data_IF_183208612493
#
_entry.id   IF_183208612493
#
_cell.length_a   1.000
_cell.length_b   1.000
_cell.length_c   1.000
_cell.angle_alpha   90.00
_cell.angle_beta   90.00
_cell.angle_gamma   90.00
#
_symmetry.space_group_name_H-M   'P 1'
#
loop_
_entity.id
_entity.type
_entity.pdbx_description
1 polymer ?
#
# COMPACT_ATOMS: atom_id res chain seq x y z
N UNK A 1 8.03 2.70 13.35
CA UNK A 1 7.72 1.63 12.88
C UNK A 1 7.43 1.24 11.02
N UNK A 2 6.93 0.72 10.45
CA UNK A 2 6.54 0.69 9.12
C UNK A 2 5.47 1.56 9.25
N UNK A 3 5.19 2.31 7.66
CA UNK A 3 3.98 2.38 7.43
C UNK A 3 2.76 1.28 7.54
N UNK A 4 3.05 0.15 7.10
CA UNK A 4 1.99 -1.08 7.17
C UNK A 4 1.89 -1.44 8.54
N UNK A 5 2.65 -1.03 9.41
CA UNK A 5 2.33 -1.43 11.06
C UNK A 5 1.35 -0.07 11.64
N UNK A 6 1.99 1.50 10.93
CA UNK A 6 1.48 2.05 11.53
C UNK A 6 -0.45 2.58 11.07
N UNK A 7 -0.29 2.03 9.78
CA UNK A 7 -1.80 2.07 9.15
C UNK A 7 -2.59 1.71 9.53
N UNK A 8 -2.42 -0.08 9.44
CA UNK A 8 -2.91 -1.17 9.18
C UNK A 8 -2.79 -2.55 10.58
N UNK A 9 -1.51 -1.69 11.27
CA UNK A 9 -1.40 -2.67 12.81
C UNK A 9 -0.26 -3.71 12.42
N UNK A 10 0.65 -3.88 13.37
CA UNK A 10 2.13 -4.93 13.44
C UNK A 10 1.27 -6.44 13.09
N UNK A 11 0.15 -7.03 12.97
CA UNK A 11 -0.26 -8.23 12.53
C UNK A 11 -0.43 -8.04 10.77
N UNK A 12 -0.38 -6.68 10.10
CA UNK A 12 -0.45 -7.05 8.81
C UNK A 12 0.98 -7.01 8.28
N UNK A 13 2.03 -6.41 9.10
CA UNK A 13 3.48 -6.43 9.04
C UNK A 13 3.76 -8.45 9.26
N UNK A 14 3.69 -8.66 10.12
CA UNK A 14 3.62 -10.05 10.43
C UNK A 14 3.50 -10.78 9.60
N UNK A 15 2.30 -10.49 8.87
CA UNK A 15 1.57 -11.55 8.01
C UNK A 15 2.37 -11.41 6.56
N UNK A 16 3.05 -9.82 5.86
CA UNK A 16 3.78 -9.81 5.16
C UNK A 16 4.90 -10.65 5.40
N UNK A 17 5.58 -10.50 6.41
CA UNK A 17 6.73 -11.37 6.43
C UNK A 17 6.99 -12.35 6.85
N UNK A 18 5.18 -13.23 6.98
CA UNK A 18 4.94 -14.71 6.81
C UNK A 18 4.95 -15.14 5.38
N UNK A 19 4.22 -14.45 4.63
CA UNK A 19 3.46 -14.45 3.14
C UNK A 19 4.54 -14.80 2.06
N UNK A 20 5.84 -13.64 2.62
CA UNK A 20 6.75 -13.78 1.50
C UNK A 20 6.73 -12.88 0.01
N UNK A 21 7.18 -13.35 -0.68
CA UNK A 21 7.14 -12.61 -2.51
C UNK A 21 5.96 -13.18 -2.41
N UNK A 22 4.40 -12.64 -2.92
CA UNK A 22 3.11 -13.11 -3.86
C UNK A 22 3.10 -12.26 -4.98
N UNK A 23 2.77 -12.92 -5.76
CA UNK A 23 2.36 -12.39 -7.05
C UNK A 23 1.36 -12.07 -7.15
N UNK A 24 0.88 -11.11 -7.29
CA UNK A 24 -0.54 -10.24 -7.33
C UNK A 24 -1.37 -10.73 -8.26
N UNK A 25 -0.21 -11.09 -9.70
CA UNK A 25 -1.09 -11.30 -11.04
C UNK A 25 -1.55 -12.51 -10.94
N UNK A 26 -0.44 -13.78 -10.50
CA UNK A 26 -0.96 -15.20 -10.29
C UNK A 26 -1.90 -15.06 -9.54
N UNK A 27 -2.15 -14.65 -7.97
CA UNK A 27 -2.91 -14.69 -7.23
C UNK A 27 -4.12 -14.17 -8.06
N UNK A 28 -4.66 -13.22 -8.38
CA UNK A 28 -5.68 -12.83 -8.84
C UNK A 28 -6.55 -13.48 -9.95
N UNK A 29 -5.23 -13.84 -10.64
CA UNK A 29 -6.33 -15.13 -11.92
C UNK A 29 -6.23 -15.89 -11.06
N UNK A 30 -5.69 -17.15 -9.80
CA UNK A 30 -5.85 -18.16 -10.05
C UNK A 30 -7.15 -18.41 -9.07
N UNK A 31 -7.09 -16.71 -8.11
CA UNK A 31 -8.44 -17.13 -7.13
C UNK A 31 -9.91 -16.37 -8.02
N UNK A 32 -9.89 -15.83 -8.85
CA UNK A 32 -10.54 -14.80 -9.98
C UNK A 32 -11.12 -13.69 -9.03
N UNK A 33 -9.84 -13.45 -7.73
CA UNK A 33 -9.99 -11.96 -7.19
C UNK A 33 -9.37 -10.66 -8.15
N UNK A 34 -9.74 -9.73 -7.71
CA UNK A 34 -9.11 -8.40 -8.60
C UNK A 34 -7.85 -7.89 -7.82
N UNK A 35 -7.29 -7.49 -8.86
CA UNK A 35 -5.59 -7.64 -8.06
C UNK A 35 -5.49 -6.17 -7.01
N UNK A 36 -6.36 -5.34 -7.04
CA UNK A 36 -6.60 -4.45 -5.75
C UNK A 36 -6.57 -4.85 -5.02
N UNK A 37 -7.59 -5.75 -4.98
CA UNK A 37 -8.32 -6.81 -3.59
C UNK A 37 -7.42 -7.91 -3.41
N UNK A 38 -6.58 -7.96 -3.50
CA UNK A 38 -5.35 -9.43 -3.73
C UNK A 38 -4.48 -8.88 -2.29
N UNK A 39 -4.44 -9.36 -1.21
CA UNK A 39 -3.83 -9.19 0.09
C UNK A 39 -2.53 -9.39 -0.10
N UNK A 40 -1.67 -9.32 1.03
CA UNK A 40 -0.24 -9.45 1.38
C UNK A 40 0.25 -10.64 0.99
N UNK A 41 -0.88 -11.85 1.51
CA UNK A 41 -1.02 -13.22 1.43
C UNK A 41 -1.26 -13.79 0.41
N UNK A 42 -1.39 -12.75 -0.59
CA UNK A 42 -2.31 -13.82 -2.24
C UNK A 42 -3.70 -13.96 -1.86
N UNK A 43 -4.02 -14.18 -0.45
CA UNK A 43 -5.87 -14.07 -0.59
C UNK A 43 -6.57 -12.67 -0.67
N UNK A 44 -7.88 -12.90 -0.62
CA UNK A 44 -8.73 -11.61 -0.55
C UNK A 44 -8.71 -10.83 0.39
N UNK A 45 -8.44 -9.30 0.22
CA UNK A 45 -8.61 -8.47 1.23
C UNK A 45 -9.15 -7.24 0.74
N UNK A 46 -9.92 -6.50 1.01
CA UNK A 46 -10.31 -5.28 0.93
C UNK A 46 -9.76 -4.05 0.94
N UNK A 47 -8.56 -4.27 1.45
CA UNK A 47 -7.47 -3.23 2.13
C UNK A 47 -6.07 -3.56 1.37
N UNK A 48 -5.99 -4.98 0.34
CA UNK A 48 -4.90 -5.40 0.02
C UNK A 48 -4.02 -4.27 -0.81
N UNK A 49 -4.60 -3.70 -1.53
CA UNK A 49 -3.48 -2.66 -2.53
C UNK A 49 -2.57 -1.82 -1.43
N UNK A 50 -3.88 -0.76 -0.80
CA UNK A 50 -3.04 -0.19 0.22
C UNK A 50 -2.39 -0.84 1.30
N UNK A 51 -2.39 -1.78 1.67
CA UNK A 51 -1.35 -2.34 2.84
C UNK A 51 -0.17 -2.77 1.83
N UNK A 52 -0.45 -2.89 0.39
CA UNK A 52 0.93 -3.82 -0.24
C UNK A 52 1.38 -2.15 -0.69
N UNK A 53 1.04 -1.03 -0.67
CA UNK A 53 1.53 0.28 -0.67
C UNK A 53 2.21 0.28 0.13
N UNK A 54 1.73 0.57 1.57
CA UNK A 54 1.82 0.93 2.93
C UNK A 54 3.50 -0.16 3.04
N UNK A 55 2.97 -1.17 2.74
CA UNK A 55 4.75 -2.20 2.95
C UNK A 55 5.75 -1.61 1.46
N UNK A 56 5.20 -1.58 0.23
CA UNK A 56 6.33 -1.45 -0.27
C UNK A 56 6.75 0.71 -0.17
N UNK A 57 5.98 1.49 0.65
CA UNK A 57 6.58 2.54 0.83
C UNK A 57 7.78 2.08 2.16
N UNK A 58 7.33 1.39 2.91
CA UNK A 58 8.61 0.42 3.84
C UNK A 58 9.90 0.44 3.55
N UNK A 59 9.56 -0.55 2.07
CA UNK A 59 10.52 -1.32 1.72
C UNK A 59 11.09 -0.17 0.81
N UNK A 60 10.70 1.14 0.68
CA UNK A 60 11.47 2.21 -0.46
C UNK A 60 12.39 3.01 1.33
N UNK A 61 12.19 2.48 2.04
CA UNK A 61 12.55 3.43 3.50
C UNK A 61 11.92 4.31 3.33
N UNK A 62 10.80 4.98 2.62
CA UNK A 62 10.04 6.19 3.46
C UNK A 62 9.85 6.35 5.27
N UNK A 63 9.76 7.54 5.32
CA UNK A 63 9.66 8.20 6.56
C UNK A 63 8.18 7.81 7.09
N UNK A 64 8.01 7.01 8.08
CA UNK A 64 6.74 6.55 8.93
C UNK A 64 6.30 7.80 9.73
N UNK A 65 7.40 8.89 9.78
CA UNK A 65 7.09 10.27 11.18
C UNK A 65 6.52 10.76 10.48
N UNK A 66 6.26 11.40 9.24
CA UNK A 66 5.63 12.26 8.79
C UNK A 66 3.97 12.05 8.48
N UNK A 67 2.67 13.03 8.19
CA UNK A 67 1.90 12.93 8.20
C UNK A 67 1.22 12.26 6.95
N UNK A 68 1.59 11.20 6.69
CA UNK A 68 1.32 10.52 5.24
C UNK A 68 0.05 9.26 5.63
N UNK A 69 -0.22 9.33 5.21
CA UNK A 69 -1.28 7.99 5.22
C UNK A 69 -2.01 7.45 3.59
N UNK A 70 -1.70 5.95 3.50
CA UNK A 70 -2.33 5.20 2.65
C UNK A 70 -3.79 4.75 2.62
N UNK A 71 -4.65 5.06 1.63
CA UNK A 71 -5.84 4.57 1.68
C UNK A 71 -6.06 3.84 0.36
N UNK A 72 -7.14 3.32 -0.22
CA UNK A 72 -7.38 2.83 -1.78
C UNK A 72 -8.90 3.39 -1.87
N UNK A 73 -9.16 3.18 -3.00
CA UNK A 73 -10.58 3.38 -3.53
C UNK A 73 -10.41 2.75 -4.52
N UNK A 74 -11.11 1.16 -4.91
CA UNK A 74 -10.51 0.48 -5.78
C UNK A 74 -9.29 0.08 -6.33
N UNK A 75 -9.15 0.61 -7.59
CA UNK A 75 -8.12 0.08 -7.71
C UNK A 75 -7.06 1.76 -7.63
N UNK A 76 -7.30 2.50 -7.28
CA UNK A 76 -7.24 3.96 -7.03
C UNK A 76 -6.70 4.34 -5.97
N UNK A 77 -4.84 4.35 -5.67
CA UNK A 77 -4.46 4.45 -4.48
C UNK A 77 -4.48 6.15 -4.07
N UNK A 78 -5.11 6.37 -2.27
CA UNK A 78 -5.67 7.55 -2.34
C UNK A 78 -4.04 8.40 -0.63
N UNK A 79 -3.50 8.31 -1.44
CA UNK A 79 -2.40 9.20 -0.30
C UNK A 79 -2.71 10.51 0.05
N UNK A 80 -3.05 9.93 1.62
CA UNK A 80 -3.49 11.54 2.32
C UNK A 80 -2.07 11.84 2.97
N UNK A 81 -2.11 13.02 2.69
CA UNK A 81 -0.91 13.81 3.48
C UNK A 81 -0.90 15.36 4.09
N UNK A 82 -0.19 15.38 5.42
CA UNK A 82 0.10 16.72 5.72
C UNK A 82 0.81 17.74 5.09
N UNK A 83 1.60 18.87 5.37
CA UNK A 83 2.56 19.63 4.59
C UNK A 83 4.23 19.37 5.05
N UNK A 84 3.54 18.40 6.27
CA UNK A 84 5.40 17.65 6.50
C UNK A 84 5.50 16.53 6.00
N UNK A 85 5.09 15.94 5.25
CA UNK A 85 5.17 14.79 4.56
C UNK A 85 5.17 15.02 2.73
N UNK A 86 5.45 16.60 2.00
CA UNK A 86 5.24 16.93 0.76
C UNK A 86 7.06 16.51 0.54
N UNK A 87 7.50 16.49 1.27
CA UNK A 87 8.63 16.27 0.65
C UNK A 87 9.31 14.76 0.28
N UNK A 88 8.68 13.80 1.41
CA UNK A 88 9.09 12.13 0.30
C UNK A 88 7.57 12.07 -0.18
N UNK A 89 6.41 13.13 -1.06
CA UNK A 89 5.27 12.65 -1.54
C UNK A 89 5.45 12.11 -2.85
N UNK A 90 6.65 12.50 -3.56
CA UNK A 90 6.55 12.44 -4.91
C UNK A 90 7.12 11.20 -5.13
N UNK A 91 7.77 10.49 -4.01
CA UNK A 91 8.66 9.03 -3.72
C UNK A 91 7.79 8.45 -3.63
N UNK A 92 6.85 8.56 -2.43
CA UNK A 92 5.57 7.80 -2.30
C UNK A 92 4.60 7.07 -3.37
N UNK A 93 3.80 8.56 -4.34
CA UNK A 93 3.55 8.44 -5.26
C UNK A 93 4.53 7.15 -6.48
N UNK A 94 5.40 7.65 -6.88
CA UNK A 94 6.27 6.65 -7.74
C UNK A 94 6.17 4.90 -6.93
N UNK A 95 6.13 4.95 -5.94
CA UNK A 95 6.22 3.45 -5.27
C UNK A 95 4.86 3.19 -5.48
N UNK A 96 3.67 3.58 -4.70
CA UNK A 96 2.25 3.53 -4.78
C UNK A 96 1.78 2.84 -6.52
N UNK A 97 2.49 3.75 -7.64
CA UNK A 97 2.24 3.55 -9.03
C UNK A 97 2.84 2.34 -9.38
N UNK A 98 4.02 1.91 -8.80
CA UNK A 98 5.02 0.56 -9.11
C UNK A 98 3.65 -0.51 -8.58
N UNK A 99 2.93 -0.35 -7.59
CA UNK A 99 2.53 -1.57 -6.90
C UNK A 99 1.22 -2.56 -7.61
N UNK A 100 1.74 -3.54 -7.94
CA UNK A 100 0.19 -4.20 -8.54
C UNK A 100 -0.83 -3.92 -8.63
N UNK A 101 -1.83 -3.51 -9.72
CA UNK A 101 -3.35 -3.49 -8.83
C UNK A 101 -3.73 -2.19 -8.46
N UNK A 102 -2.86 -1.24 -8.52
CA UNK A 102 -2.86 0.44 -8.58
C UNK A 102 -2.75 0.63 -10.10
N UNK A 103 -3.96 1.24 -10.47
CA UNK A 103 -4.34 1.88 -11.84
C UNK A 103 -4.13 3.23 -11.96
N UNK A 104 -4.32 3.95 -11.16
CA UNK A 104 -4.83 5.45 -10.63
C UNK A 104 -3.99 6.05 -9.19
N UNK A 105 -2.99 7.08 -9.04
CA UNK A 105 -2.59 7.11 -7.39
C UNK A 105 -3.17 8.77 -7.27
N UNK A 106 -3.42 9.06 -6.30
CA UNK A 106 -4.70 10.20 -6.21
C UNK A 106 -3.30 10.85 -4.64
N UNK A 107 -2.94 11.74 -4.56
CA UNK A 107 -2.59 12.82 -3.14
C UNK A 107 -3.91 14.11 -3.37
N UNK A 108 -4.15 13.51 -1.02
CA UNK A 108 -4.98 14.04 -0.95
C UNK A 108 -4.36 15.18 0.18
N UNK A 109 -4.01 16.57 0.12
CA UNK A 109 -3.83 17.20 1.13
C UNK A 109 -4.95 17.13 2.32
N UNK A 110 -4.24 16.50 3.77
CA UNK A 110 -5.05 16.69 5.01
C UNK A 110 -5.29 18.04 5.47
N UNK A 111 -6.15 18.38 4.96
CA UNK A 111 -6.81 20.01 6.14
C UNK A 111 -7.50 19.88 7.17
#
# INVERSE_FOLDING_TARGET
>A
MGFLSRLFGKKEEDKAAQAGNVSVRAAAKDNGIAPEKVGLDGQFDESGLAKRVAKALDDAGISDNVGLWVAQTGSTVVLKYNPDAEGVLAEAEQVAQGVDGATDVQTVPNS
#
